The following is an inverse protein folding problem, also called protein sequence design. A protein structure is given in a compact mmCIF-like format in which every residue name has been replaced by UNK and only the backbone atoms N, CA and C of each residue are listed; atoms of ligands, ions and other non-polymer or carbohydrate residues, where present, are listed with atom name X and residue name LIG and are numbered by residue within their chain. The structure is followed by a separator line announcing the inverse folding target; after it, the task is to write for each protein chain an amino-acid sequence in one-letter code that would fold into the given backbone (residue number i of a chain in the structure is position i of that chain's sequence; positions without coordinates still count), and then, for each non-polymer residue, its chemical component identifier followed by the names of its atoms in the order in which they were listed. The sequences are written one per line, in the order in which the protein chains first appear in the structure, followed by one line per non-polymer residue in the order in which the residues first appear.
data_IF_542502605365
#
_entry.id   IF_542502605365
#
_cell.length_a   1.000
_cell.length_b   1.000
_cell.length_c   1.000
_cell.angle_alpha   90.00
_cell.angle_beta   90.00
_cell.angle_gamma   90.00
#
_symmetry.space_group_name_H-M   'P 1'
#
loop_
_entity.id
_entity.type
_entity.pdbx_description
1 polymer ?
#
# COMPACT_ATOMS: atom_id res chain seq x y z
N UNK A 1 -4.31 -0.63 -13.68
CA UNK A 1 -4.69 0.33 -12.90
C UNK A 1 -3.14 0.91 -13.25
N UNK A 2 -2.52 0.40 -13.44
CA UNK A 2 -1.17 1.28 -13.66
C UNK A 2 -0.94 2.26 -15.01
N UNK A 3 -1.56 1.48 -16.23
CA UNK A 3 -1.37 2.15 -17.98
C UNK A 3 -2.45 2.96 -17.64
N UNK A 4 -3.16 2.91 -16.85
CA UNK A 4 -4.84 4.15 -17.20
C UNK A 4 -3.80 5.54 -16.28
N UNK A 5 -3.35 4.98 -15.17
CA UNK A 5 -2.64 6.42 -14.31
C UNK A 5 -1.25 6.82 -14.51
N UNK A 6 -0.56 6.08 -15.46
CA UNK A 6 0.56 6.69 -16.28
C UNK A 6 -0.01 7.50 -17.84
N UNK A 7 -1.21 6.86 -18.38
CA UNK A 7 -1.23 7.60 -18.99
C UNK A 7 -2.11 8.84 -18.93
N UNK A 8 -2.51 9.33 -17.58
CA UNK A 8 -3.16 10.21 -16.90
C UNK A 8 -2.11 11.24 -16.50
N UNK A 9 -0.70 10.95 -16.30
CA UNK A 9 -0.05 11.23 -15.64
C UNK A 9 1.37 11.73 -17.19
N UNK A 10 1.54 10.99 -17.74
CA UNK A 10 2.16 11.05 -18.99
C UNK A 10 1.68 12.37 -20.15
N UNK A 11 0.91 11.89 -20.31
CA UNK A 11 -0.31 12.59 -21.39
C UNK A 11 -0.58 13.98 -20.95
N UNK A 12 -1.70 13.79 -19.94
CA UNK A 12 -2.82 15.03 -19.10
C UNK A 12 -1.92 15.47 -18.31
N UNK A 13 -0.59 15.48 -17.96
CA UNK A 13 0.33 15.96 -17.10
C UNK A 13 -0.84 15.94 -16.05
N UNK A 14 -1.54 15.37 -15.22
CA UNK A 14 -2.20 14.92 -14.15
C UNK A 14 -1.73 14.91 -12.76
N UNK A 15 -1.52 15.58 -11.86
CA UNK A 15 -0.82 14.51 -10.40
C UNK A 15 0.45 13.85 -10.75
N UNK A 16 1.20 14.46 -11.43
CA UNK A 16 2.67 14.41 -11.66
C UNK A 16 3.17 14.79 -10.21
N UNK A 17 2.64 14.96 -9.03
CA UNK A 17 3.49 15.18 -7.97
C UNK A 17 3.27 13.77 -7.13
N UNK A 18 2.31 12.62 -8.04
CA UNK A 18 1.75 11.40 -7.41
C UNK A 18 2.98 10.61 -8.25
N UNK A 19 3.75 9.77 -6.76
CA UNK A 19 4.71 8.63 -7.19
C UNK A 19 3.38 7.42 -7.61
N UNK A 20 3.36 6.84 -8.84
CA UNK A 20 2.62 5.94 -8.95
C UNK A 20 3.61 4.41 -9.41
N UNK A 21 3.26 3.44 -8.40
CA UNK A 21 4.64 2.43 -7.87
C UNK A 21 3.84 0.76 -8.71
N UNK A 22 4.13 0.19 -9.61
CA UNK A 22 3.24 -1.12 -9.91
C UNK A 22 4.07 -1.97 -9.13
N UNK A 23 3.56 -2.55 -7.66
CA UNK A 23 4.12 -3.68 -7.03
C UNK A 23 5.20 -4.88 -7.75
N UNK A 24 4.39 -5.42 -8.71
CA UNK A 24 4.62 -6.38 -9.59
C UNK A 24 5.69 -6.25 -10.33
N UNK A 25 5.95 -4.94 -11.08
CA UNK A 25 7.05 -4.22 -12.40
C UNK A 25 8.59 -4.05 -11.02
N UNK A 26 8.09 -4.18 -9.82
CA UNK A 26 8.99 -3.85 -8.55
C UNK A 26 9.90 -5.59 -7.99
N UNK A 27 9.43 -6.17 -9.00
CA UNK A 27 10.61 -7.24 -9.79
C UNK A 27 11.20 -7.76 -9.88
N UNK A 28 11.49 -5.81 -11.25
CA UNK A 28 12.57 -6.01 -11.74
C UNK A 28 13.18 -5.21 -11.34
N UNK A 29 14.71 -5.19 -11.23
CA UNK A 29 15.94 -4.24 -10.43
C UNK A 29 15.91 -2.91 -11.57
N UNK A 30 15.64 -2.79 -13.13
CA UNK A 30 15.32 -1.86 -13.71
C UNK A 30 14.41 -0.60 -13.22
N UNK A 31 13.05 -1.37 -12.54
CA UNK A 31 12.06 -0.53 -12.29
C UNK A 31 12.28 -0.30 -10.97
N UNK A 32 13.13 -0.90 -9.77
CA UNK A 32 13.49 -0.40 -8.41
C UNK A 32 14.33 0.84 -8.50
N UNK A 33 15.18 1.08 -9.72
CA UNK A 33 16.26 1.93 -10.21
C UNK A 33 15.47 2.90 -10.38
N UNK A 34 14.85 2.75 -11.11
CA UNK A 34 13.69 3.99 -12.00
C UNK A 34 12.92 4.93 -10.49
N UNK A 35 12.52 3.91 -9.63
CA UNK A 35 11.38 4.49 -8.62
C UNK A 35 12.60 4.76 -7.65
N UNK A 36 13.88 4.82 -7.62
CA UNK A 36 15.04 5.54 -7.22
C UNK A 36 15.54 6.87 -7.64
N UNK A 37 14.46 7.46 -8.71
CA UNK A 37 15.17 8.45 -9.39
C UNK A 37 13.53 9.54 -8.93
N UNK A 38 14.14 10.68 -9.21
CA UNK A 38 12.69 11.78 -9.30
C UNK A 38 12.48 12.04 -10.71
N UNK A 39 11.02 12.22 -10.42
CA UNK A 39 10.31 11.72 -11.74
C UNK A 39 9.36 12.88 -11.63
N UNK A 40 9.33 14.22 -12.54
CA UNK A 40 8.39 15.35 -12.72
C UNK A 40 8.62 15.90 -10.90
N UNK A 41 7.49 16.63 -10.54
CA UNK A 41 7.41 16.75 -9.15
C UNK A 41 7.31 15.81 -8.31
N UNK A 42 7.61 14.20 -8.55
CA UNK A 42 7.49 13.51 -7.59
C UNK A 42 9.17 12.99 -7.25
N UNK A 43 9.63 13.46 -6.13
CA UNK A 43 10.52 12.94 -5.63
C UNK A 43 10.62 11.27 -5.57
N UNK A 44 12.01 11.10 -5.78
CA UNK A 44 12.68 9.51 -4.85
C UNK A 44 11.87 8.95 -4.21
N UNK A 45 11.45 7.83 -4.56
CA UNK A 45 11.15 6.71 -3.17
C UNK A 45 12.45 6.70 -2.07
N UNK A 46 12.17 6.81 -0.72
CA UNK A 46 13.20 6.79 -0.03
C UNK A 46 13.35 5.24 0.24
N UNK A 47 14.39 4.53 -0.36
CA UNK A 47 14.79 3.56 -0.34
C UNK A 47 16.67 3.38 0.49
N UNK A 48 16.33 2.82 1.45
CA UNK A 48 17.85 2.75 2.33
C UNK A 48 18.72 1.36 1.24
N UNK A 49 18.30 0.98 0.97
CA UNK A 49 19.13 -0.60 0.36
C UNK A 49 19.98 0.48 -1.01
N UNK A 50 21.22 0.24 -1.36
CA UNK A 50 21.67 0.58 -2.31
C UNK A 50 20.94 0.00 -3.90
N UNK A 51 21.15 1.10 -4.88
CA UNK A 51 20.57 0.37 -6.66
C UNK A 51 21.33 -0.92 -6.59
N UNK A 52 22.67 -1.55 -6.20
CA UNK A 52 23.51 -2.97 -6.29
C UNK A 52 22.94 -3.95 -5.55
N UNK A 53 22.18 -3.67 -4.26
CA UNK A 53 21.61 -4.48 -3.76
C UNK A 53 20.29 -4.76 -3.91
N UNK A 54 19.74 -4.36 -4.94
CA UNK A 54 18.55 -4.97 -5.59
C UNK A 54 18.63 -5.36 -7.53
N UNK A 55 19.95 -5.38 -7.59
CA UNK A 55 20.53 -6.07 -9.00
C UNK A 55 20.10 -7.10 -9.09
N UNK A 56 19.81 -8.15 -10.48
CA UNK A 56 19.91 -9.23 -10.23
C UNK A 56 20.69 -10.54 -9.91
N UNK A 57 19.96 -11.27 -9.02
CA UNK A 57 20.58 -12.18 -8.31
C UNK A 57 21.31 -11.56 -6.71
N UNK A 58 20.98 -10.38 -6.61
CA UNK A 58 21.28 -9.95 -5.01
C UNK A 58 19.75 -9.65 -4.22
N UNK A 59 20.24 -10.18 -3.35
CA UNK A 59 18.80 -10.33 -2.31
C UNK A 59 17.62 -11.03 -3.18
N UNK A 60 17.24 -12.16 -4.00
CA UNK A 60 16.71 -12.71 -4.67
C UNK A 60 16.94 -14.42 -4.26
N UNK A 61 16.00 -15.32 -3.85
CA UNK A 61 15.00 -14.61 -2.70
C UNK A 61 16.19 -14.32 -1.14
N UNK A 62 15.21 -13.38 -0.41
CA UNK A 62 15.70 -13.37 0.62
C UNK A 62 14.84 -14.19 1.68
N UNK A 63 15.71 -14.54 2.10
CA UNK A 63 15.34 -16.02 3.16
C UNK A 63 14.65 -15.36 4.65
N UNK A 64 13.67 -15.89 5.31
CA UNK A 64 13.17 -15.55 6.66
C UNK A 64 13.38 -16.50 7.72
N UNK A 65 14.47 -15.88 8.89
CA UNK A 65 15.03 -16.94 9.61
C UNK A 65 14.76 -16.09 11.14
N UNK A 66 13.97 -16.56 11.94
CA UNK A 66 13.29 -15.84 13.01
C UNK A 66 14.73 -16.05 14.08
N UNK A 67 15.78 -14.97 14.54
CA UNK A 67 16.81 -14.90 15.52
C UNK A 67 16.85 -14.22 16.86
N UNK A 68 15.17 -13.91 16.12
CA UNK A 68 15.01 -12.50 17.90
C UNK A 68 13.44 -13.21 18.29
N UNK A 69 13.17 -12.90 19.28
CA UNK A 69 11.78 -13.02 20.38
C UNK A 69 11.29 -11.60 19.87
N UNK A 70 9.70 -11.85 19.81
CA UNK A 70 8.82 -10.42 19.54
C UNK A 70 9.07 -9.95 18.69
N UNK A 71 8.33 -8.68 18.67
CA UNK A 71 8.65 -7.44 17.06
C UNK A 71 9.58 -6.78 17.11
N UNK A 72 10.46 -6.87 16.15
CA UNK A 72 11.26 -5.66 16.35
C UNK A 72 10.89 -4.47 15.04
N UNK A 73 11.79 -3.05 15.23
CA UNK A 73 11.34 -2.53 13.95
C UNK A 73 11.61 -2.99 12.72
N UNK A 74 10.87 -2.31 11.84
CA UNK A 74 10.93 -2.61 10.68
C UNK A 74 12.63 -2.28 10.05
N UNK A 75 12.52 -1.27 10.37
CA UNK A 75 13.58 -0.34 10.26
C UNK A 75 15.62 -0.81 10.42
N UNK A 76 15.04 -1.42 11.54
CA UNK A 76 16.34 -2.24 12.22
C UNK A 76 16.29 -3.88 11.64
N UNK A 77 15.28 -4.06 10.89
CA UNK A 77 15.21 -5.42 10.67
C UNK A 77 15.55 -5.57 9.13
N UNK A 78 15.34 -3.94 8.08
CA UNK A 78 16.37 -3.88 7.12
C UNK A 78 17.81 -3.54 7.33
N UNK A 79 17.93 -2.86 8.47
CA UNK A 79 19.45 -2.52 8.25
C UNK A 79 20.48 -3.72 8.86
N UNK A 80 19.54 -4.80 9.26
CA UNK A 80 20.49 -5.99 9.66
C UNK A 80 20.50 -6.93 8.39
N UNK A 81 19.58 -6.70 7.11
CA UNK A 81 19.72 -7.37 6.17
C UNK A 81 20.64 -6.43 5.05
N UNK A 82 21.40 -5.73 5.34
CA UNK A 82 21.30 -5.15 4.60
C UNK A 82 23.50 -4.95 4.94
N UNK A 83 23.36 -5.51 5.97
CA UNK A 83 24.69 -5.50 6.79
C UNK A 83 25.79 -6.16 6.17
N UNK A 84 26.83 -6.29 5.72
CA UNK A 84 27.87 -6.80 5.44
C UNK A 84 28.76 -8.12 6.58
N UNK A 85 28.20 -8.17 8.02
CA UNK A 85 28.50 -8.81 8.57
C UNK A 85 28.37 -10.21 8.72
N UNK A 86 29.49 -10.99 8.83
CA UNK A 86 29.10 -12.39 8.44
C UNK A 86 28.08 -13.07 8.86
N UNK A 87 27.93 -12.70 10.57
CA UNK A 87 26.34 -12.70 11.56
C UNK A 87 25.50 -12.50 10.73
N UNK A 88 24.90 -11.74 9.96
CA UNK A 88 24.07 -11.77 9.32
C UNK A 88 24.03 -12.48 8.51
N UNK A 89 24.50 -13.60 7.45
CA UNK A 89 24.48 -14.29 6.68
C UNK A 89 24.32 -15.13 6.76
N UNK A 90 23.20 -16.28 6.40
CA UNK A 90 23.03 -17.40 5.98
C UNK A 90 23.94 -18.36 5.17
N UNK A 91 23.99 -19.57 5.41
CA UNK A 91 24.61 -20.49 3.95
C UNK A 91 23.83 -21.46 3.64
N UNK A 92 23.86 -21.07 2.03
CA UNK A 92 23.14 -21.83 1.77
C UNK A 92 23.61 -23.44 1.33
N UNK A 93 22.53 -24.37 0.99
CA UNK A 93 23.02 -25.78 0.58
C UNK A 93 24.64 -25.57 -0.41
N UNK A 94 24.74 -24.56 -0.94
CA UNK A 94 25.46 -24.33 -2.64
C UNK A 94 26.78 -24.00 -2.00
N UNK A 95 26.84 -23.42 -0.31
CA UNK A 95 28.14 -23.01 0.27
C UNK A 95 27.98 -21.20 0.05
N UNK A 96 27.17 -20.78 -0.46
CA UNK A 96 27.30 -19.68 -0.73
C UNK A 96 26.86 -18.60 0.65
N UNK A 97 26.82 -17.50 0.53
CA UNK A 97 25.94 -16.56 1.78
C UNK A 97 25.28 -15.74 1.37
N UNK A 98 24.12 -16.01 1.79
CA UNK A 98 22.95 -15.29 1.18
C UNK A 98 22.35 -14.00 2.90
N UNK A 99 21.88 -12.73 2.44
CA UNK A 99 21.18 -11.84 3.45
C UNK A 99 20.02 -12.91 3.40
N UNK A 100 19.00 -12.39 4.90
CA UNK A 100 17.73 -12.51 5.24
C UNK A 100 17.15 -11.66 5.94
N UNK A 101 15.82 -11.56 6.16
CA UNK A 101 15.07 -11.14 7.23
C UNK A 101 14.90 -11.39 8.73
N UNK A 102 15.56 -11.29 9.88
CA UNK A 102 15.72 -11.86 11.12
C UNK A 102 14.59 -11.88 11.81
N UNK A 103 13.24 -11.49 11.20
CA UNK A 103 12.30 -11.44 12.06
C UNK A 103 10.74 -11.76 11.62
N UNK A 104 9.79 -12.33 11.58
CA UNK A 104 8.39 -12.33 11.02
C UNK A 104 7.41 -11.30 11.80
N UNK A 105 8.08 -11.48 13.50
CA UNK A 105 7.10 -10.69 13.68
C UNK A 105 7.43 -8.47 13.60
N UNK A 106 7.03 -7.95 13.01
CA UNK A 106 7.83 -6.57 12.47
C UNK A 106 6.82 -5.35 13.29
N UNK A 107 7.44 -4.34 13.72
CA UNK A 107 7.06 -3.19 13.55
C UNK A 107 6.94 -1.54 13.53
N UNK A 108 6.28 -0.85 13.53
CA UNK A 108 6.73 0.57 12.96
C UNK A 108 6.32 1.60 14.02
N UNK A 109 7.22 1.99 14.77
CA UNK A 109 6.60 3.35 15.72
C UNK A 109 6.32 4.12 14.81
N UNK A 110 5.21 4.78 15.63
CA UNK A 110 4.37 5.56 15.05
C UNK A 110 5.07 7.31 15.48
N UNK A 111 6.10 8.09 14.73
CA UNK A 111 5.39 9.24 14.77
C UNK A 111 4.54 10.40 14.44
N UNK A 112 3.16 10.69 15.65
CA UNK A 112 2.48 11.32 15.89
C UNK A 112 2.54 12.58 15.27
N UNK A 113 3.23 12.82 15.34
CA UNK A 113 3.96 14.85 15.31
C UNK A 113 4.25 14.61 13.24
N UNK A 114 4.73 13.33 12.66
CA UNK A 114 5.13 13.96 11.95
C UNK A 114 3.64 13.40 10.58
N UNK A 115 3.30 12.23 11.13
CA UNK A 115 1.48 11.79 10.43
C UNK A 115 0.72 12.80 10.54
N UNK A 116 0.75 14.18 11.52
CA UNK A 116 -0.39 15.32 11.94
C UNK A 116 0.26 15.86 10.43
N UNK A 117 1.40 16.82 11.07
CA UNK A 117 2.36 17.38 10.22
C UNK A 117 1.93 17.36 8.42
N UNK A 118 1.92 15.77 8.35
CA UNK A 118 1.98 15.47 6.66
C UNK A 118 0.68 15.51 6.37
N UNK A 119 0.06 15.39 7.68
CA UNK A 119 -1.50 14.66 6.82
C UNK A 119 -1.95 13.66 6.57
N UNK A 120 -1.40 13.17 7.09
CA UNK A 120 -1.12 11.34 6.64
C UNK A 120 -2.57 10.63 7.42
N UNK A 121 -3.06 11.33 8.58
CA UNK A 121 -4.52 10.88 8.92
C UNK A 121 -5.40 12.20 8.79
N UNK A 122 -6.34 12.37 8.82
CA UNK A 122 -7.80 13.07 9.00
C UNK A 122 -7.48 13.85 10.22
N UNK A 123 -7.62 14.90 10.08
CA UNK A 123 -8.25 15.82 11.41
C UNK A 123 -9.08 15.12 12.30
N UNK A 124 -10.16 14.68 12.09
CA UNK A 124 -11.18 13.65 12.43
C UNK A 124 -10.95 12.49 12.90
N UNK A 125 -9.78 12.16 12.66
CA UNK A 125 -8.97 10.66 13.07
C UNK A 125 -7.91 10.55 14.15
N UNK A 126 -7.71 12.27 14.58
CA UNK A 126 -5.91 12.37 15.46
C UNK A 126 -6.10 11.57 16.84
N UNK A 127 -7.17 11.39 16.87
CA UNK A 127 -7.08 11.26 18.41
C UNK A 127 -7.01 9.50 19.00
N UNK A 128 -7.27 9.26 17.51
CA UNK A 128 -7.04 7.74 16.94
C UNK A 128 -5.79 7.12 16.59
N UNK A 129 -4.94 7.51 16.46
CA UNK A 129 -3.62 7.59 16.18
C UNK A 129 -3.03 7.15 17.02
N UNK A 130 -2.90 5.10 16.76
CA UNK A 130 -1.83 4.64 17.45
C UNK A 130 -0.36 4.77 17.79
N UNK A 131 0.39 3.83 18.78
CA UNK A 131 1.68 4.29 19.13
C UNK A 131 2.87 3.68 18.39
N UNK A 132 1.84 2.13 18.05
CA UNK A 132 2.93 1.51 16.64
C UNK A 132 2.09 0.74 16.18
N UNK A 133 2.46 0.11 14.93
CA UNK A 133 1.93 -1.20 13.98
C UNK A 133 2.81 -1.98 14.07
N UNK A 134 2.10 -3.15 14.67
CA UNK A 134 2.84 -4.28 14.83
C UNK A 134 1.82 -5.74 13.61
N UNK A 135 2.59 -6.06 12.72
CA UNK A 135 2.10 -7.06 12.10
C UNK A 135 3.03 -8.84 12.17
N UNK A 136 2.61 -9.73 11.64
CA UNK A 136 3.64 -11.16 11.43
C UNK A 136 3.03 -11.69 9.87
N UNK A 137 4.34 -11.31 9.24
CA UNK A 137 4.21 -12.22 8.05
C UNK A 137 4.45 -13.69 8.13
N UNK A 138 3.13 -14.18 7.44
CA UNK A 138 2.43 -15.63 7.64
C UNK A 138 3.68 -16.30 7.42
N UNK A 139 3.26 -17.73 8.07
CA UNK A 139 4.19 -18.54 8.00
C UNK A 139 4.37 -19.27 6.77
N UNK A 140 3.39 -19.12 5.70
CA UNK A 140 3.60 -19.95 4.09
C UNK A 140 4.51 -19.03 3.64
N UNK A 141 4.76 -17.96 3.94
CA UNK A 141 6.19 -16.50 3.65
C UNK A 141 7.52 -17.38 3.64
N UNK A 142 7.80 -18.20 2.64
CA UNK A 142 9.11 -18.64 3.36
C UNK A 142 10.41 -17.47 2.86
N UNK A 143 10.12 -16.96 2.04
CA UNK A 143 11.18 -16.25 1.60
C UNK A 143 10.43 -14.87 1.15
N UNK A 144 11.10 -13.96 0.68
CA UNK A 144 10.60 -12.46 -0.10
C UNK A 144 11.35 -12.45 -1.36
N UNK A 145 10.69 -11.53 -2.18
CA UNK A 145 10.66 -11.61 -4.08
C UNK A 145 11.19 -10.24 -3.42
N UNK A 146 11.75 -9.75 -4.57
CA UNK A 146 12.38 -8.10 -4.90
C UNK A 146 11.31 -7.39 -4.47
N UNK A 147 10.50 -7.56 -5.52
CA UNK A 147 9.12 -6.43 -4.68
C UNK A 147 8.73 -6.00 -3.37
N UNK A 148 8.59 -7.24 -2.61
CA UNK A 148 8.29 -7.21 -1.01
C UNK A 148 9.46 -6.91 -0.58
N UNK A 149 10.66 -7.00 -0.60
CA UNK A 149 11.79 -6.11 -0.35
C UNK A 149 11.37 -4.24 -0.08
N UNK A 150 11.58 -4.21 -1.98
CA UNK A 150 11.39 -2.99 -1.83
C UNK A 150 10.00 -2.38 -1.09
N UNK A 151 9.15 -2.78 -1.41
CA UNK A 151 7.77 -2.53 -0.08
C UNK A 151 8.36 -2.52 1.03
N UNK A 152 9.18 -3.49 1.72
CA UNK A 152 9.41 -3.17 3.26
C UNK A 152 10.40 -2.55 3.50
N UNK A 153 11.31 -1.98 2.75
CA UNK A 153 12.41 -1.31 2.57
C UNK A 153 11.56 0.04 2.75
N UNK A 154 10.90 0.50 1.64
CA UNK A 154 10.37 1.47 1.83
C UNK A 154 8.81 2.15 2.79
N UNK A 155 8.74 1.00 3.13
CA UNK A 155 7.99 1.22 4.64
C UNK A 155 8.74 1.52 5.95
N UNK A 156 10.11 0.78 5.51
CA UNK A 156 10.74 1.34 6.68
C UNK A 156 11.73 2.60 6.54
N UNK A 157 11.63 3.43 5.78
CA UNK A 157 12.24 4.44 5.52
C UNK A 157 11.43 5.94 5.28
N UNK A 158 9.76 5.97 5.03
CA UNK A 158 9.06 6.72 4.79
C UNK A 158 8.60 7.66 5.72
N UNK A 159 9.11 7.25 6.79
CA UNK A 159 8.96 8.15 7.86
C UNK A 159 8.08 8.83 8.03
N UNK A 160 6.80 8.47 7.90
CA UNK A 160 5.35 9.09 7.45
C UNK A 160 5.66 10.85 6.72
N UNK A 161 6.31 10.55 5.61
CA UNK A 161 6.54 11.67 4.79
C UNK A 161 5.96 11.83 4.10
N UNK A 162 5.11 11.04 3.48
CA UNK A 162 4.05 11.50 2.18
C UNK A 162 3.21 9.84 2.71
N UNK A 163 2.02 9.99 1.95
CA UNK A 163 0.69 9.45 2.49
C UNK A 163 1.18 8.45 1.26
N UNK A 164 0.48 7.02 2.13
CA UNK A 164 1.03 5.60 1.10
C UNK A 164 -0.78 5.34 0.52
N UNK A 165 -1.08 4.60 -0.83
CA UNK A 165 -2.21 4.45 -0.95
C UNK A 165 -1.85 3.20 -2.12
N UNK A 166 -3.05 2.36 -1.39
CA UNK A 166 -2.84 1.16 -2.47
C UNK A 166 -4.45 0.91 -3.00
N UNK A 167 -4.40 0.44 -4.49
CA UNK A 167 -5.24 0.07 -5.07
C UNK A 167 -5.98 -0.76 -5.42
N UNK A 168 -4.87 -2.36 -4.59
CA UNK A 168 -4.93 -3.69 -4.71
C UNK A 168 -4.87 -3.81 -3.03
N UNK A 169 -5.24 -4.35 -2.59
CA UNK A 169 -4.64 -5.42 -1.17
C UNK A 169 -4.54 -6.69 -1.29
N UNK A 170 -5.05 -7.31 -2.08
CA UNK A 170 -4.47 -8.66 -3.11
C UNK A 170 -3.22 -9.34 -2.64
N UNK A 171 -1.93 -8.69 -3.24
CA UNK A 171 -0.80 -8.76 -3.31
C UNK A 171 0.60 -8.50 -2.36
N UNK A 172 -0.40 -7.35 -1.49
CA UNK A 172 0.76 -6.73 -0.35
C UNK A 172 0.18 -7.67 0.79
N UNK A 173 -1.07 -8.22 1.21
CA UNK A 173 -2.08 -9.21 2.11
C UNK A 173 -0.40 -9.68 2.81
N UNK A 174 0.14 -10.78 2.04
CA UNK A 174 1.18 -12.10 2.29
C UNK A 174 2.10 -10.95 2.94
N UNK A 175 2.69 -10.11 2.74
CA UNK A 175 3.85 -9.41 3.27
C UNK A 175 4.08 -8.77 4.30
N UNK A 176 2.78 -7.55 4.59
CA UNK A 176 2.67 -6.68 5.20
C UNK A 176 1.67 -6.82 6.33
N UNK A 177 0.37 -7.62 6.62
CA UNK A 177 -0.68 -8.25 7.14
C UNK A 177 -0.93 -6.56 7.82
N UNK A 178 -1.12 -5.95 7.17
CA UNK A 178 -1.78 -4.53 7.46
C UNK A 178 -3.30 -4.18 7.42
N UNK A 179 -3.76 -5.08 7.01
CA UNK A 179 -5.22 -4.61 7.06
C UNK A 179 -5.83 -3.92 7.54
N UNK A 180 -5.43 -4.47 8.52
CA UNK A 180 -6.26 -3.24 9.98
C UNK A 180 -6.17 -1.56 9.81
N UNK A 181 -5.15 -1.38 9.04
CA UNK A 181 -4.78 -0.08 9.50
C UNK A 181 -4.72 0.30 7.71
N UNK A 182 -5.44 -0.21 6.96
CA UNK A 182 -6.01 0.20 5.42
C UNK A 182 -7.43 0.69 5.30
N UNK A 183 -8.03 1.56 5.03
CA UNK A 183 -8.98 2.51 4.94
C UNK A 183 -9.57 2.83 3.88
N UNK A 184 -10.28 2.35 3.31
CA UNK A 184 -10.90 2.83 2.33
C UNK A 184 -11.22 4.47 1.64
N UNK A 185 -10.39 4.68 1.18
CA UNK A 185 -10.70 6.50 0.42
C UNK A 185 -10.89 6.16 -1.24
N UNK A 186 -12.49 6.12 -1.54
CA UNK A 186 -12.87 6.63 -2.56
C UNK A 186 -12.19 5.14 -3.46
N UNK A 187 -11.37 5.01 -4.44
CA UNK A 187 -11.25 3.84 -5.29
C UNK A 187 -10.04 3.14 -4.51
N UNK A 188 -9.46 3.73 -3.64
CA UNK A 188 -8.15 3.35 -3.11
C UNK A 188 -8.52 3.34 -1.75
N UNK A 189 -7.08 2.53 -1.17
CA UNK A 189 -7.00 2.06 0.52
C UNK A 189 -5.92 2.89 0.94
N UNK A 190 -5.91 4.26 2.04
CA UNK A 190 -4.94 5.21 2.70
C UNK A 190 -4.86 3.92 3.54
N UNK A 191 -3.30 3.68 3.71
CA UNK A 191 -2.52 2.88 5.08
C UNK A 191 -2.43 4.68 5.87
N UNK A 192 -2.87 4.68 7.02
CA UNK A 192 -3.27 5.52 8.43
C UNK A 192 -2.47 4.59 9.78
N UNK A 193 -1.87 5.06 10.46
CA UNK A 193 -1.47 4.40 11.66
C UNK A 193 -2.79 4.80 12.53
N UNK A 194 -3.99 3.79 12.38
CA UNK A 194 -5.31 3.81 13.11
C UNK A 194 -5.75 2.61 12.72
N UNK A 195 -6.61 2.33 14.05
CA UNK A 195 -7.28 0.94 13.61
C UNK A 195 -8.75 0.79 12.99
N UNK A 196 -9.06 0.05 12.02
CA UNK A 196 -10.18 0.70 11.75
C UNK A 196 -11.21 -0.63 12.43
N UNK A 197 -12.17 0.45 13.16
CA UNK A 197 -13.60 -0.26 13.31
C UNK A 197 -14.04 -1.18 12.75
N UNK A 198 -14.47 -0.65 11.64
CA UNK A 198 -15.27 -2.12 10.98
C UNK A 198 -14.28 -3.29 9.86
N UNK A 199 -12.99 -2.95 10.50
CA UNK A 199 -12.21 -4.22 10.07
C UNK A 199 -13.00 -5.69 9.21
N UNK A 200 -12.80 -5.43 8.23
CA UNK A 200 -12.81 -6.59 7.38
C UNK A 200 -11.26 -7.30 6.57
N UNK A 201 -11.03 -8.54 6.88
CA UNK A 201 -10.06 -9.22 6.55
C UNK A 201 -9.90 -9.11 5.05
N UNK A 202 -10.56 -8.48 3.94
CA UNK A 202 -10.14 -8.67 2.66
C UNK A 202 -10.46 -7.28 2.04
N UNK A 203 -10.26 -6.49 2.77
CA UNK A 203 -11.16 -5.03 2.28
C UNK A 203 -10.78 -3.89 3.25
N UNK A 204 -10.06 -4.35 4.29
CA UNK A 204 -9.52 -3.42 5.41
C UNK A 204 -10.85 -2.37 6.29
N UNK A 205 -10.83 -0.92 6.38
CA UNK A 205 -11.61 -0.29 6.80
C UNK A 205 -12.40 0.76 5.99
N UNK A 206 -13.36 1.32 6.43
CA UNK A 206 -13.61 2.46 5.42
C UNK A 206 -13.16 3.93 6.29
N UNK A 207 -12.96 5.02 5.59
CA UNK A 207 -12.80 6.07 5.90
C UNK A 207 -14.11 6.92 5.30
N UNK A 208 -14.87 7.03 5.93
CA UNK A 208 -16.55 7.19 5.46
C UNK A 208 -16.32 8.86 4.86
N UNK A 209 -16.00 9.98 5.27
CA UNK A 209 -16.21 11.21 4.92
C UNK A 209 -14.99 11.21 3.72
N UNK A 210 -14.06 10.50 3.54
CA UNK A 210 -13.11 10.58 2.31
C UNK A 210 -13.76 10.13 1.80
N UNK A 211 -13.83 9.17 1.47
CA UNK A 211 -15.06 7.99 0.31
C UNK A 211 -16.09 9.13 -0.03
N UNK A 212 -17.15 9.56 0.95
CA UNK A 212 -18.18 9.74 0.43
C UNK A 212 -17.40 10.89 -0.10
N UNK A 213 -16.86 12.14 -0.14
CA UNK A 213 -16.32 13.34 -0.94
C UNK A 213 -15.97 12.90 -2.13
N UNK A 214 -14.97 11.91 -2.07
CA UNK A 214 -14.89 11.40 -3.86
C UNK A 214 -15.50 10.42 -4.19
N UNK A 215 -16.44 10.27 -4.16
CA UNK A 215 -17.29 8.95 -4.73
C UNK A 215 -18.86 9.82 -4.76
N UNK A 216 -19.19 11.27 -4.12
CA UNK A 216 -19.89 11.59 -4.30
C UNK A 216 -19.63 12.60 -5.25
N UNK A 217 -18.36 13.42 -5.49
CA UNK A 217 -18.06 13.85 -6.15
C UNK A 217 -19.05 14.39 -7.83
N UNK A 218 -19.48 15.50 -7.80
CA UNK A 218 -20.66 15.14 -9.38
C UNK A 218 -19.68 15.95 -10.64
N UNK A 219 -18.46 16.05 -10.17
CA UNK A 219 -17.24 16.17 -11.35
C UNK A 219 -16.63 14.96 -11.70
N UNK A 220 -17.10 13.40 -11.25
CA UNK A 220 -16.25 12.50 -11.66
C UNK A 220 -16.68 12.11 -13.03
N UNK A 221 -15.81 11.75 -13.89
CA UNK A 221 -16.36 11.80 -15.52
C UNK A 221 -16.26 9.76 -15.47
N UNK A 222 -17.44 9.56 -16.23
CA UNK A 222 -17.84 8.66 -16.34
C UNK A 222 -17.44 7.76 -17.88
N UNK A 223 -16.47 8.50 -18.88
CA UNK A 223 -16.51 8.14 -20.18
C UNK A 223 -17.57 7.44 -20.39
N UNK A 224 -18.63 8.34 -20.68
CA UNK A 224 -19.85 7.83 -20.95
C UNK A 224 -20.74 6.68 -20.80
N UNK A 225 -19.55 6.13 -19.42
CA UNK A 225 -20.31 4.43 -18.82
C UNK A 225 -21.51 4.56 -18.65
N UNK A 226 -22.29 5.65 -17.84
CA UNK A 226 -23.68 5.88 -17.68
C UNK A 226 -24.30 6.38 -18.73
N UNK A 227 -24.32 6.54 -20.17
CA UNK A 227 -24.93 6.50 -21.08
C UNK A 227 -25.64 5.22 -21.77
N UNK A 228 -27.19 5.31 -21.58
CA UNK A 228 -28.01 4.03 -22.64
C UNK A 228 -26.95 4.22 -23.41
N UNK A 229 -26.99 2.91 -23.89
CA UNK A 229 -26.38 1.94 -25.50
C UNK A 229 -25.06 2.28 -25.90
N UNK A 230 -24.21 2.24 -24.84
CA UNK A 230 -23.21 2.52 -24.71
C UNK A 230 -22.62 1.27 -24.63
N UNK A 231 -21.97 0.55 -25.46
CA UNK A 231 -21.19 -0.97 -25.10
C UNK A 231 -20.10 -0.84 -24.33
N UNK A 232 -19.92 -1.72 -23.76
CA UNK A 232 -18.85 -2.07 -22.35
C UNK A 232 -18.12 -3.51 -23.14
N UNK A 233 -16.64 -3.45 -23.03
CA UNK A 233 -16.22 -4.69 -23.28
C UNK A 233 -15.80 -5.28 -22.04
N UNK A 234 -15.63 -6.59 -21.80
CA UNK A 234 -15.48 -7.28 -20.58
C UNK A 234 -14.60 -6.91 -19.84
N UNK A 235 -13.68 -6.53 -20.10
CA UNK A 235 -12.58 -5.93 -19.06
C UNK A 235 -12.77 -4.73 -18.61
N UNK A 236 -13.43 -3.50 -18.95
CA UNK A 236 -14.25 -2.54 -19.09
C UNK A 236 -15.34 -2.88 -17.99
N UNK A 237 -16.29 -3.90 -17.91
CA UNK A 237 -16.98 -4.62 -17.12
C UNK A 237 -16.54 -4.89 -15.64
N UNK A 238 -15.35 -5.67 -15.45
CA UNK A 238 -14.70 -6.40 -14.75
C UNK A 238 -14.61 -4.56 -13.77
N UNK A 239 -13.80 -4.09 -14.71
CA UNK A 239 -13.38 -2.78 -13.68
C UNK A 239 -14.41 -1.88 -13.07
N UNK A 240 -15.56 -1.63 -14.03
CA UNK A 240 -17.07 -1.60 -13.19
C UNK A 240 -17.29 -2.18 -12.04
N UNK A 241 -17.27 -3.44 -11.79
CA UNK A 241 -17.27 -3.91 -10.58
C UNK A 241 -16.33 -3.48 -9.32
N UNK A 242 -14.98 -3.32 -9.11
CA UNK A 242 -14.32 -2.95 -8.47
C UNK A 242 -14.78 -0.91 -7.62
N UNK A 243 -15.14 -0.11 -8.68
CA UNK A 243 -15.88 0.95 -8.68
C UNK A 243 -17.26 0.63 -7.65
N UNK A 244 -18.07 -0.76 -8.20
CA UNK A 244 -19.53 -0.79 -7.67
C UNK A 244 -19.42 -1.22 -6.04
N UNK A 245 -17.97 -1.83 -5.79
CA UNK A 245 -17.65 -2.61 -4.74
C UNK A 245 -17.46 -1.42 -3.75
N UNK A 246 -16.40 -0.42 -4.29
CA UNK A 246 -16.14 0.73 -3.07
C UNK A 246 -17.59 1.17 -3.13
N UNK A 247 -18.40 1.61 -3.89
CA UNK A 247 -19.78 2.58 -3.38
C UNK A 247 -20.63 1.42 -2.42
N UNK A 248 -20.51 0.39 -2.68
CA UNK A 248 -21.49 -0.63 -1.92
C UNK A 248 -20.75 -0.87 -0.11
N UNK A 249 -19.69 -0.60 -0.10
CA UNK A 249 -18.81 -1.34 1.21
C UNK A 249 -19.23 0.72 1.61
N UNK A 250 -19.31 1.65 1.23
CA UNK A 250 -19.38 2.89 1.66
C UNK A 250 -21.01 3.55 2.18
N UNK A 251 -22.14 2.52 1.45
CA UNK A 251 -23.07 3.02 1.34
C UNK A 251 -23.42 1.21 2.75
N UNK A 252 -22.95 0.18 2.65
CA UNK A 252 -23.15 -1.02 3.80
C UNK A 252 -22.18 -0.02 5.20
N UNK A 253 -21.53 0.72 5.58
CA UNK A 253 -20.68 1.50 6.85
C UNK A 253 -21.76 2.02 6.67
N UNK A 254 -22.17 3.16 6.28
CA UNK A 254 -23.42 4.06 6.73
C UNK A 254 -24.28 3.99 6.91
N UNK A 255 -25.30 2.22 6.71
CA UNK A 255 -26.45 2.19 6.76
C UNK A 255 -26.21 1.74 8.21
N UNK A 256 -25.13 0.57 8.74
CA UNK A 256 -24.74 0.41 10.01
C UNK A 256 -24.35 1.30 11.24
N UNK A 257 -24.14 2.86 10.53
CA UNK A 257 -24.46 3.53 11.96
C UNK A 257 -25.50 4.66 11.39
N UNK A 258 -26.54 4.42 11.13
CA UNK A 258 -27.91 4.99 11.09
C UNK A 258 -27.96 6.12 10.17
N UNK A 259 -27.06 6.66 9.02
CA UNK A 259 -26.90 7.05 7.93
C UNK A 259 -28.04 6.68 6.90
N UNK A 260 -29.24 6.43 6.64
CA UNK A 260 -29.46 5.45 5.51
C UNK A 260 -30.25 6.44 4.35
N UNK A 261 -30.62 8.00 4.98
CA UNK A 261 -30.69 8.49 3.69
C UNK A 261 -29.17 8.56 2.92
N UNK A 262 -28.16 8.72 3.33
CA UNK A 262 -26.89 9.25 3.05
C UNK A 262 -26.37 7.25 2.03
N UNK A 263 -26.56 6.59 2.95
CA UNK A 263 -26.69 5.35 2.26
C UNK A 263 -27.33 4.54 0.72
N UNK A 264 -28.86 5.51 0.83
CA UNK A 264 -29.47 5.57 -0.77
C UNK A 264 -28.82 6.41 -1.44
N UNK A 265 -28.74 7.53 -1.29
CA UNK A 265 -27.63 8.12 -1.78
C UNK A 265 -26.62 7.90 -2.48
N UNK A 266 -25.87 6.93 -1.58
CA UNK A 266 -24.71 6.57 -2.33
C UNK A 266 -24.71 5.13 -3.57
N UNK A 267 -25.87 4.38 -3.12
CA UNK A 267 -26.38 3.34 -3.98
C UNK A 267 -27.12 3.97 -5.30
N UNK A 268 -27.89 5.18 -5.14
CA UNK A 268 -28.47 5.75 -6.40
C UNK A 268 -27.21 6.51 -7.08
N UNK A 269 -26.27 6.49 -6.92
CA UNK A 269 -25.37 7.53 -7.46
C UNK A 269 -24.27 5.87 -8.40
N UNK A 270 -24.33 5.08 -7.93
CA UNK A 270 -23.69 3.79 -8.23
C UNK A 270 -24.20 3.52 -9.57
N UNK A 271 -23.22 3.28 -10.57
CA UNK A 271 -23.70 2.68 -11.81
C UNK A 271 -23.96 1.25 -11.71
#
# INVERSE_FOLDING_TARGET
DTFPLWYVQEVEGFRTDVRVCNYMLSSGYWYVHQMGRKQYESERLPLSLTPEQYDNGVNEPVFIQEVFEGPIELKDAIEFLKSDNARTKVTLVSGDKANFLPARNLKITVDKDAVIRNGIVPESMKDKIVDEIVWRIPESVGYLYKNDLMLLDFMATNDWSRAVYFTSLSDIRNVLGIDQYLHQEGLSHRFMPVLAEDYHKDAGGVYADGSYKILMDENTRWGNLNKEGVAVDPESRRNILFVKQAYMRLAQYLANRNQGDSAVAVLDRCL
#
